data_IF_264558083168
#
_entry.id   IF_264558083168
#
_cell.length_a   1.000
_cell.length_b   1.000
_cell.length_c   1.000
_cell.angle_alpha   90.00
_cell.angle_beta   90.00
_cell.angle_gamma   90.00
#
_symmetry.space_group_name_H-M   'P 1'
#
loop_
_entity.id
_entity.type
_entity.pdbx_description
1 polymer ?
#
# COMPACT_ATOMS: atom_id res chain seq x y z
N UNK A 1 0.70 14.75 22.84
CA UNK A 1 1.02 14.13 21.41
C UNK A 1 2.12 13.70 21.11
N UNK A 2 2.38 12.39 21.17
CA UNK A 2 3.40 11.28 20.85
C UNK A 2 4.54 11.99 19.59
N UNK A 3 5.54 11.29 19.54
CA UNK A 3 6.67 11.45 18.19
C UNK A 3 6.23 10.27 17.66
N UNK A 4 6.54 10.67 16.48
CA UNK A 4 5.64 9.71 15.13
C UNK A 4 6.76 8.64 14.64
N UNK A 5 8.21 8.90 14.82
CA UNK A 5 9.06 7.86 15.17
C UNK A 5 8.70 6.93 16.01
N UNK A 6 9.03 7.51 17.15
CA UNK A 6 8.82 6.47 18.81
C UNK A 6 7.84 5.82 18.51
N UNK A 7 6.72 5.97 17.75
CA UNK A 7 5.19 5.12 17.16
C UNK A 7 5.38 3.94 16.21
N UNK A 8 6.72 4.49 15.30
CA UNK A 8 6.66 3.78 13.91
C UNK A 8 7.84 2.51 14.66
N UNK A 9 8.58 2.86 15.59
CA UNK A 9 10.06 2.33 16.08
C UNK A 9 8.91 0.78 17.14
N UNK A 10 8.02 1.39 17.93
CA UNK A 10 7.35 0.81 18.38
C UNK A 10 6.81 -0.42 18.07
N UNK A 11 6.37 0.15 17.01
CA UNK A 11 4.81 -0.73 16.00
C UNK A 11 5.43 -1.88 15.33
N UNK A 12 6.66 -1.56 14.42
CA UNK A 12 7.46 -2.69 14.09
C UNK A 12 8.35 -3.36 15.23
N UNK A 13 8.45 -3.13 16.01
CA UNK A 13 9.14 -3.82 17.40
C UNK A 13 7.98 -4.45 16.95
N UNK A 14 6.99 -4.49 17.94
CA UNK A 14 5.99 -5.57 18.51
C UNK A 14 5.35 -6.28 17.08
N UNK A 15 5.27 -5.65 15.82
CA UNK A 15 5.08 -6.51 14.40
C UNK A 15 5.63 -7.75 14.36
N UNK A 16 7.29 -7.79 15.02
CA UNK A 16 8.32 -8.44 15.15
C UNK A 16 8.48 -9.54 16.40
N UNK A 17 8.46 -9.35 17.30
CA UNK A 17 8.61 -9.94 18.51
C UNK A 17 7.49 -10.23 18.98
N UNK A 18 5.97 -10.22 18.19
CA UNK A 18 4.86 -10.86 18.70
C UNK A 18 4.67 -11.51 17.34
N UNK A 19 5.23 -11.65 16.36
CA UNK A 19 5.45 -12.45 14.83
C UNK A 19 3.68 -12.53 14.78
N UNK A 20 3.34 -10.99 14.92
CA UNK A 20 2.11 -10.71 14.33
C UNK A 20 1.73 -11.21 12.72
N UNK A 21 0.71 -11.71 12.68
CA UNK A 21 0.21 -12.01 11.36
C UNK A 21 -0.69 -10.68 10.62
N UNK A 22 -1.85 -10.45 10.93
CA UNK A 22 -2.94 -10.03 11.11
C UNK A 22 -2.46 -8.14 10.75
N UNK A 23 -2.85 -7.34 9.63
CA UNK A 23 -3.28 -5.88 9.94
C UNK A 23 -3.74 -5.50 11.00
N UNK A 24 -5.74 -6.43 10.98
CA UNK A 24 -5.94 -6.12 12.30
C UNK A 24 -5.46 -5.77 13.41
N UNK A 25 -4.10 -6.85 14.01
CA UNK A 25 -3.70 -6.80 15.08
C UNK A 25 -3.12 -5.74 15.42
N UNK A 26 -2.84 -4.80 14.22
CA UNK A 26 -2.06 -3.76 14.37
C UNK A 26 -2.69 -2.20 13.87
N UNK A 27 -4.00 -1.87 13.50
CA UNK A 27 -4.52 -1.40 12.66
C UNK A 27 -4.74 0.14 13.48
N UNK A 28 -4.68 -0.14 14.96
CA UNK A 28 -5.57 0.70 15.91
C UNK A 28 -3.98 1.65 16.20
N UNK A 29 -2.74 1.26 16.34
CA UNK A 29 -1.63 1.86 16.35
C UNK A 29 -0.77 2.63 15.00
N UNK A 30 -0.94 1.51 14.05
CA UNK A 30 -1.17 2.97 12.50
C UNK A 30 -2.10 3.64 12.48
N UNK A 31 -3.18 3.54 12.79
CA UNK A 31 -4.25 5.21 13.03
C UNK A 31 -3.45 6.00 13.73
N UNK A 32 -2.93 6.13 14.94
CA UNK A 32 -2.66 6.92 15.95
C UNK A 32 -1.03 7.18 15.43
N UNK A 33 -0.55 6.25 14.46
CA UNK A 33 0.87 6.75 13.98
C UNK A 33 0.40 7.96 13.05
N UNK A 34 -0.61 7.57 12.13
CA UNK A 34 -1.07 8.49 11.08
C UNK A 34 -1.60 9.75 11.31
N UNK A 35 -2.77 9.85 12.68
CA UNK A 35 -2.68 10.68 13.58
C UNK A 35 -1.80 11.55 13.86
N UNK A 36 -1.03 11.09 14.64
CA UNK A 36 0.47 11.80 15.17
C UNK A 36 0.88 12.92 13.81
N UNK A 37 1.62 11.91 13.03
CA UNK A 37 2.21 12.54 11.63
C UNK A 37 1.38 13.24 11.09
N UNK A 38 -0.27 13.28 10.94
CA UNK A 38 -1.10 14.23 10.42
C UNK A 38 -0.77 15.58 11.25
N UNK A 39 -1.18 15.54 12.65
CA UNK A 39 -0.78 16.95 13.43
C UNK A 39 0.42 17.27 13.43
N UNK A 40 1.62 16.81 13.27
CA UNK A 40 2.49 18.26 12.76
C UNK A 40 2.25 18.46 11.52
N UNK A 41 1.60 17.36 10.48
CA UNK A 41 1.14 17.93 9.20
C UNK A 41 0.64 19.43 9.31
N UNK A 42 -0.50 19.14 9.90
CA UNK A 42 -1.37 20.64 10.57
C UNK A 42 -0.87 21.99 10.72
N UNK A 43 0.06 21.05 12.11
CA UNK A 43 1.28 22.76 12.48
C UNK A 43 2.33 23.05 11.80
N UNK A 44 2.12 22.67 10.72
CA UNK A 44 3.90 22.46 10.00
C UNK A 44 5.03 22.90 10.72
N UNK A 45 5.37 21.64 11.56
CA UNK A 45 6.53 21.74 12.50
C UNK A 45 6.86 20.30 11.65
N UNK A 46 7.96 20.26 11.50
CA UNK A 46 8.55 18.94 11.46
C UNK A 46 8.96 18.05 12.75
N UNK A 47 8.29 17.18 12.61
CA UNK A 47 8.96 16.08 14.18
C UNK A 47 10.33 16.37 14.24
N UNK A 48 10.69 16.69 15.98
CA UNK A 48 12.44 16.45 15.89
C UNK A 48 12.71 15.22 15.59
N UNK A 49 14.24 15.30 14.75
CA UNK A 49 15.21 14.55 15.16
C UNK A 49 14.77 13.12 13.20
N UNK A 50 13.81 13.79 13.13
CA UNK A 50 12.70 12.90 11.42
C UNK A 50 13.31 13.81 10.82
N UNK A 51 13.78 12.95 9.26
CA UNK A 51 13.62 13.55 7.93
C UNK A 51 15.42 14.10 8.03
N UNK A 52 15.70 14.61 6.61
CA UNK A 52 16.97 15.43 6.89
C UNK A 52 17.04 16.69 7.18
N UNK A 53 17.65 16.86 8.61
CA UNK A 53 17.75 17.95 9.06
C UNK A 53 18.44 19.26 8.56
N UNK A 54 18.97 19.20 6.93
CA UNK A 54 19.71 19.69 6.35
C UNK A 54 18.92 20.82 5.75
N UNK A 55 17.38 19.89 5.54
CA UNK A 55 16.43 20.80 4.86
C UNK A 55 15.54 21.72 5.46
N UNK A 56 15.12 22.49 4.97
CA UNK A 56 13.76 23.66 5.35
C UNK A 56 12.62 22.61 6.10
N UNK A 57 12.27 23.50 6.86
CA UNK A 57 10.98 22.88 7.63
C UNK A 57 10.14 22.21 6.59
N UNK A 58 9.18 23.24 5.60
CA UNK A 58 8.14 22.50 4.71
C UNK A 58 8.71 21.45 3.88
N UNK A 59 9.76 21.36 3.06
CA UNK A 59 10.34 20.33 2.23
C UNK A 59 10.83 19.39 3.59
N UNK A 60 11.48 19.32 4.90
CA UNK A 60 11.46 18.29 5.16
C UNK A 60 10.64 17.48 6.02
N UNK A 61 9.27 18.09 6.05
CA UNK A 61 8.16 17.74 6.71
C UNK A 61 7.39 16.66 5.49
N UNK A 62 7.34 17.41 3.88
CA UNK A 62 6.69 16.98 3.04
C UNK A 62 7.65 15.71 2.61
N UNK A 63 8.73 15.61 3.00
CA UNK A 63 9.68 14.56 2.87
C UNK A 63 9.60 13.47 3.93
N UNK A 64 9.16 13.52 4.93
CA UNK A 64 8.66 12.77 6.45
C UNK A 64 7.71 12.39 5.70
N UNK A 65 6.23 12.94 5.51
CA UNK A 65 5.45 12.64 5.08
C UNK A 65 4.99 11.57 4.33
N UNK A 66 5.68 11.75 2.89
CA UNK A 66 5.84 11.07 1.70
C UNK A 66 6.80 9.41 2.31
N UNK A 67 7.16 9.28 3.30
CA UNK A 67 7.64 8.19 4.13
C UNK A 67 6.74 7.34 4.68
N UNK A 68 4.98 7.86 4.81
CA UNK A 68 4.46 6.71 5.45
C UNK A 68 4.17 5.87 4.81
N UNK A 69 4.18 5.61 2.73
CA UNK A 69 4.03 4.92 1.54
C UNK A 69 4.89 3.70 2.67
N UNK A 70 6.48 4.54 2.37
CA UNK A 70 7.78 3.05 2.79
C UNK A 70 6.65 2.37 4.14
N UNK A 71 6.49 3.34 5.18
CA UNK A 71 6.56 2.75 6.40
C UNK A 71 5.46 1.44 6.04
N UNK A 72 4.00 1.69 5.36
CA UNK A 72 3.13 0.84 4.89
C UNK A 72 3.57 -0.36 4.28
N UNK A 73 4.38 -0.16 2.88
CA UNK A 73 4.81 -1.09 2.60
C UNK A 73 6.18 -2.20 3.43
N UNK A 74 6.62 -1.56 4.37
CA UNK A 74 7.65 -2.46 5.50
C UNK A 74 6.56 -2.95 6.58
N UNK A 75 5.79 -3.34 6.64
CA UNK A 75 4.73 -3.72 7.30
C UNK A 75 3.70 -4.71 6.64
N UNK A 76 3.58 -4.51 5.59
CA UNK A 76 2.71 -5.64 4.54
C UNK A 76 4.40 -6.58 4.38
N UNK A 77 5.30 -6.33 4.35
CA UNK A 77 6.64 -7.01 4.08
C UNK A 77 6.74 -8.12 4.95
N UNK A 78 6.56 -7.30 6.31
CA UNK A 78 6.74 -8.01 7.46
C UNK A 78 5.71 -9.06 7.94
N UNK A 79 4.62 -8.30 7.82
CA UNK A 79 3.61 -9.25 8.16
C UNK A 79 3.30 -10.96 7.06
N UNK A 80 3.72 -10.76 5.71
CA UNK A 80 3.72 -11.15 4.32
C UNK A 80 5.19 -12.36 5.06
N UNK A 81 6.39 -11.69 5.49
CA UNK A 81 7.61 -12.66 5.96
C UNK A 81 7.09 -14.16 7.33
N UNK A 82 6.35 -13.11 8.31
CA UNK A 82 5.64 -13.50 9.43
C UNK A 82 5.07 -14.82 9.48
N UNK A 83 3.82 -14.60 8.22
CA UNK A 83 2.77 -15.37 7.50
C UNK A 83 2.94 -16.58 6.53
N UNK A 84 5.02 -16.76 6.36
CA UNK A 84 5.26 -17.58 5.30
C UNK A 84 6.93 -18.09 5.96
N UNK A 85 7.76 -19.10 5.46
CA UNK A 85 8.84 -19.16 5.56
C UNK A 85 10.12 -18.47 4.81
N UNK A 86 9.10 -17.92 3.99
CA UNK A 86 10.09 -16.90 3.14
C UNK A 86 10.39 -15.58 3.40
N UNK A 87 11.73 -15.00 3.37
CA UNK A 87 12.38 -13.93 3.39
C UNK A 87 11.44 -12.83 2.68
N UNK A 88 10.66 -11.94 3.01
CA UNK A 88 10.17 -10.83 2.11
C UNK A 88 10.86 -9.58 2.24
N UNK A 89 11.31 -9.15 1.28
CA UNK A 89 11.92 -7.17 1.14
C UNK A 89 10.85 -6.76 0.48
N UNK A 90 11.34 -5.23 1.55
CA UNK A 90 10.07 -4.27 0.38
C UNK A 90 11.07 -3.74 -0.57
N UNK A 91 10.21 -2.88 -1.69
CA UNK A 91 10.99 -2.00 -2.76
C UNK A 91 12.08 -2.70 -3.40
N UNK A 92 11.50 -3.35 -4.48
CA UNK A 92 12.58 -4.25 -5.18
C UNK A 92 12.23 -3.72 -6.67
N UNK A 93 13.33 -3.24 -7.04
CA UNK A 93 13.50 -3.19 -8.84
C UNK A 93 13.38 -4.63 -10.13
N UNK A 94 12.09 -4.06 -10.38
CA UNK A 94 11.81 -5.63 -11.28
C UNK A 94 11.85 -4.69 -12.63
N UNK A 95 12.30 -5.86 -13.53
CA UNK A 95 12.78 -5.29 -14.80
C UNK A 95 11.16 -6.16 -15.05
N UNK A 96 10.21 -4.95 -16.15
CA UNK A 96 9.09 -5.32 -17.03
C UNK A 96 9.53 -5.30 -18.66
N UNK A 97 8.59 -5.52 -19.41
CA UNK A 97 8.74 -5.64 -20.78
C UNK A 97 9.76 -4.31 -21.30
N UNK A 98 8.73 -3.27 -20.92
CA UNK A 98 9.25 -2.09 -21.33
C UNK A 98 9.86 -1.41 -20.68
N UNK A 99 10.23 -1.30 -19.69
CA UNK A 99 10.75 -0.62 -18.32
C UNK A 99 10.92 -1.39 -17.12
N UNK A 100 12.30 -0.67 -16.44
CA UNK A 100 11.89 -1.49 -14.81
C UNK A 100 11.26 -0.67 -13.25
N UNK A 101 10.40 -1.55 -13.19
CA UNK A 101 9.33 -0.82 -11.94
C UNK A 101 9.98 -1.30 -10.83
N UNK A 102 9.50 0.15 -9.81
CA UNK A 102 9.92 -0.30 -8.62
C UNK A 102 9.21 -0.30 -7.90
N UNK A 103 8.70 -1.81 -7.13
CA UNK A 103 7.92 -2.84 -7.02
C UNK A 103 7.85 -2.73 -5.28
N UNK A 104 6.95 -2.75 -4.15
CA UNK A 104 6.87 -2.35 -2.91
C UNK A 104 6.84 -3.88 -2.28
N UNK A 105 6.32 -4.72 -2.64
CA UNK A 105 6.92 -6.07 -2.36
C UNK A 105 6.87 -6.67 -3.59
N UNK A 106 8.07 -7.73 -3.54
CA UNK A 106 8.01 -8.80 -5.43
C UNK A 106 8.89 -10.15 -4.95
N UNK A 107 7.86 -11.12 -4.55
CA UNK A 107 8.63 -12.59 -4.40
C UNK A 107 8.64 -13.49 -6.01
N UNK A 108 9.86 -14.56 -5.63
CA UNK A 108 10.92 -14.24 -4.94
C UNK A 108 11.58 -12.51 -5.09
N UNK A 109 12.57 -12.43 -4.48
CA UNK A 109 13.06 -11.27 -3.99
C UNK A 109 14.51 -11.72 -5.65
N UNK A 110 13.98 -11.29 -6.70
CA UNK A 110 14.91 -11.02 -7.90
C UNK A 110 14.37 -10.38 -8.20
N UNK A 111 15.68 -9.46 -9.16
CA UNK A 111 14.91 -8.42 -10.42
C UNK A 111 14.31 -9.05 -11.87
N UNK A 112 13.94 -10.43 -12.05
CA UNK A 112 12.96 -10.88 -13.76
C UNK A 112 12.53 -11.84 -12.72
N UNK A 113 11.03 -12.05 -13.61
CA UNK A 113 10.51 -12.92 -13.43
C UNK A 113 10.01 -12.87 -11.80
N UNK A 114 9.38 -12.09 -10.94
CA UNK A 114 9.03 -12.50 -9.73
C UNK A 114 7.42 -13.12 -10.05
N UNK A 115 6.72 -14.08 -8.86
CA UNK A 115 5.58 -14.48 -9.22
C UNK A 115 4.44 -14.00 -8.47
N UNK A 116 4.98 -13.20 -7.42
CA UNK A 116 4.32 -11.93 -6.83
C UNK A 116 4.63 -10.91 -6.93
N UNK A 117 3.57 -9.59 -7.27
CA UNK A 117 4.26 -8.62 -6.73
C UNK A 117 2.86 -8.10 -6.38
N UNK A 118 3.13 -6.79 -4.77
CA UNK A 118 2.26 -6.73 -4.38
C UNK A 118 2.78 -4.53 -4.60
N UNK A 119 1.45 -3.76 -4.92
CA UNK A 119 1.75 -2.58 -4.66
C UNK A 119 1.00 -1.99 -3.69
N UNK A 120 1.62 -1.12 -3.08
CA UNK A 120 1.10 -0.83 -1.80
C UNK A 120 0.45 1.07 -1.93
N UNK A 121 -0.36 1.41 -1.36
CA UNK A 121 -1.02 3.02 -1.82
C UNK A 121 -1.45 3.21 -0.27
N UNK A 122 -0.71 4.35 0.43
CA UNK A 122 -1.27 5.14 1.32
C UNK A 122 -1.78 6.71 0.50
N UNK A 123 -3.03 7.06 0.76
CA UNK A 123 -3.58 7.92 0.00
C UNK A 123 -4.19 9.26 0.81
N UNK A 124 -4.62 10.24 0.56
CA UNK A 124 -5.16 11.33 1.50
C UNK A 124 -4.21 11.81 2.45
N UNK A 125 -4.75 12.98 2.92
CA UNK A 125 -4.01 13.61 4.02
C UNK A 125 -4.31 14.78 4.43
N UNK A 126 -4.34 15.46 5.54
CA UNK A 126 -5.41 16.52 5.92
C UNK A 126 -4.86 17.65 5.23
N UNK A 127 -5.32 18.99 5.37
CA UNK A 127 -5.08 20.47 5.11
C UNK A 127 -3.41 20.78 5.39
N UNK A 128 -2.98 21.41 4.96
CA UNK A 128 -1.56 21.53 5.04
C UNK A 128 -0.84 23.41 4.61
N UNK A 129 -0.86 23.92 5.04
CA UNK A 129 -0.66 25.35 5.01
C UNK A 129 -2.11 25.87 4.15
N UNK A 130 -1.61 26.41 3.11
CA UNK A 130 -2.78 27.06 1.82
C UNK A 130 -3.55 25.72 0.81
N UNK A 131 -2.81 24.58 1.23
CA UNK A 131 -3.62 23.33 0.44
C UNK A 131 -4.56 22.87 1.25
N UNK A 132 -5.98 22.72 0.40
CA UNK A 132 -6.85 21.99 0.95
C UNK A 132 -6.41 20.87 1.57
N UNK A 133 -7.38 20.11 2.37
CA UNK A 133 -7.68 18.34 2.60
C UNK A 133 -7.36 17.58 1.48
N UNK A 134 -6.70 16.47 1.39
CA UNK A 134 -7.08 15.73 0.17
C UNK A 134 -7.29 14.26 0.59
N UNK A 135 -8.63 14.30 -0.43
CA UNK A 135 -9.55 12.57 -0.07
C UNK A 135 -7.99 11.77 -0.34
N UNK A 136 -8.77 10.40 -0.60
CA UNK A 136 -7.82 9.32 -1.03
C UNK A 136 -7.60 9.25 -2.57
N UNK A 137 -8.72 9.76 -3.22
CA UNK A 137 -8.96 9.80 -4.61
C UNK A 137 -8.50 10.95 -5.51
N UNK A 138 -7.89 12.23 -4.74
CA UNK A 138 -7.46 13.27 -5.51
C UNK A 138 -6.30 13.37 -6.38
N UNK A 139 -5.18 11.80 -6.50
CA UNK A 139 -4.54 11.56 -6.90
C UNK A 139 -4.15 10.55 -7.49
N UNK A 140 -5.94 10.05 -7.40
CA UNK A 140 -5.83 8.28 -7.58
C UNK A 140 -5.65 8.00 -9.19
N UNK A 141 -6.05 8.73 -9.98
CA UNK A 141 -5.95 9.01 -11.57
C UNK A 141 -4.78 8.52 -12.10
N UNK A 142 -3.71 9.10 -11.68
CA UNK A 142 -2.40 8.72 -11.86
C UNK A 142 -2.08 7.47 -11.27
N UNK A 143 -2.29 7.39 -9.91
CA UNK A 143 -1.80 6.34 -9.18
C UNK A 143 -2.28 4.61 -10.07
N UNK A 144 -3.75 5.11 -10.63
CA UNK A 144 -4.22 4.05 -11.24
C UNK A 144 -3.52 3.69 -12.49
N UNK A 145 -3.28 4.64 -13.58
CA UNK A 145 -2.27 4.83 -14.31
C UNK A 145 -1.10 3.96 -14.19
N UNK A 146 -0.54 3.97 -13.48
CA UNK A 146 0.45 3.46 -13.05
C UNK A 146 0.45 2.03 -12.67
N UNK A 147 -0.35 1.43 -11.72
CA UNK A 147 -0.80 -0.05 -11.07
C UNK A 147 -1.18 -0.18 -12.77
N UNK A 148 -2.14 0.02 -13.67
CA UNK A 148 -2.53 -0.41 -14.76
C UNK A 148 -1.47 -0.94 -15.67
N UNK A 149 -0.53 -0.03 -15.84
CA UNK A 149 1.25 0.07 -16.38
C UNK A 149 1.74 -1.09 -15.88
N UNK A 150 2.50 -0.96 -14.38
CA UNK A 150 3.17 -1.71 -14.34
C UNK A 150 2.69 -3.50 -14.58
N UNK A 151 1.56 -3.64 -13.92
CA UNK A 151 0.66 -4.91 -14.05
C UNK A 151 0.66 -5.58 -15.22
N UNK A 152 0.49 -5.07 -16.05
CA UNK A 152 0.60 -5.60 -18.02
C UNK A 152 2.10 -5.68 -18.22
N UNK A 153 2.80 -4.52 -17.70
CA UNK A 153 4.26 -4.58 -18.37
C UNK A 153 5.23 -5.83 -17.72
N UNK A 154 4.91 -6.19 -16.76
CA UNK A 154 5.25 -7.27 -15.91
C UNK A 154 5.09 -8.48 -16.09
N UNK A 155 3.70 -8.49 -16.53
CA UNK A 155 3.34 -9.84 -17.32
C UNK A 155 3.98 -10.19 -18.28
N UNK A 156 4.11 -9.08 -19.01
CA UNK A 156 4.35 -9.07 -20.83
C UNK A 156 5.52 -9.70 -20.50
N UNK A 157 6.46 -9.11 -20.04
CA UNK A 157 7.94 -9.29 -19.73
C UNK A 157 8.29 -11.03 -19.99
N UNK A 158 7.86 -11.63 -19.16
CA UNK A 158 7.77 -13.44 -19.46
C UNK A 158 7.29 -13.68 -21.08
N UNK A 159 6.80 -12.88 -21.60
CA UNK A 159 6.22 -13.30 -23.04
C UNK A 159 6.65 -13.26 -24.22
N UNK A 160 8.08 -12.11 -23.64
CA UNK A 160 9.07 -11.96 -24.68
C UNK A 160 8.99 -11.21 -25.93
N UNK A 161 8.59 -11.96 -27.03
CA UNK A 161 8.16 -11.54 -28.35
C UNK A 161 6.88 -12.33 -29.28
N UNK A 162 6.20 -12.99 -28.24
CA UNK A 162 5.08 -13.46 -29.08
C UNK A 162 3.72 -12.78 -28.63
N UNK A 163 3.30 -12.47 -29.84
CA UNK A 163 2.26 -10.58 -30.26
C UNK A 163 0.91 -11.05 -29.97
N UNK A 164 0.35 -12.21 -29.76
CA UNK A 164 -1.07 -12.27 -29.44
C UNK A 164 -1.62 -12.73 -28.56
N UNK A 165 -2.14 -11.62 -27.64
CA UNK A 165 -3.01 -12.07 -26.63
C UNK A 165 -4.30 -12.64 -26.92
N UNK A 166 -4.97 -13.52 -26.90
CA UNK A 166 -6.17 -14.00 -27.62
C UNK A 166 -7.50 -13.23 -26.27
N UNK A 167 -7.37 -14.11 -25.29
CA UNK A 167 -8.48 -13.58 -24.09
C UNK A 167 -7.75 -12.72 -23.24
N UNK A 168 -7.93 -11.60 -22.60
CA UNK A 168 -7.48 -10.64 -21.71
C UNK A 168 -7.55 -11.00 -20.49
N UNK A 169 -9.26 -11.72 -19.99
CA UNK A 169 -9.14 -12.11 -18.80
C UNK A 169 -8.48 -13.08 -18.08
N UNK A 170 -8.64 -14.47 -19.44
CA UNK A 170 -7.81 -15.65 -19.05
C UNK A 170 -6.57 -15.46 -18.81
N UNK A 171 -5.72 -14.58 -19.80
CA UNK A 171 -4.42 -14.22 -19.70
C UNK A 171 -4.32 -13.39 -18.73
N UNK A 172 -4.64 -12.36 -18.37
CA UNK A 172 -4.05 -12.02 -16.85
C UNK A 172 -4.01 -12.84 -15.71
N UNK A 173 -5.06 -13.46 -15.41
CA UNK A 173 -5.28 -14.20 -14.39
C UNK A 173 -4.45 -15.77 -14.33
N UNK A 174 -4.02 -15.94 -15.81
CA UNK A 174 -2.86 -17.13 -15.66
C UNK A 174 -1.27 -17.26 -15.48
N UNK A 175 -1.10 -15.33 -16.25
CA UNK A 175 0.05 -15.43 -16.53
C UNK A 175 0.59 -14.70 -15.10
N UNK A 176 2.11 -15.07 -14.87
CA UNK A 176 2.59 -14.58 -13.48
C UNK A 176 3.44 -13.09 -14.55
N UNK A 177 3.81 -12.27 -13.74
CA UNK A 177 3.57 -12.58 -11.49
C UNK A 177 2.10 -11.80 -11.16
N UNK A 178 1.38 -12.64 -10.42
CA UNK A 178 0.02 -12.08 -9.67
C UNK A 178 0.34 -10.68 -9.20
N UNK A 179 -0.11 -10.00 -9.50
CA UNK A 179 0.25 -8.37 -8.63
C UNK A 179 -0.91 -8.01 -8.38
N UNK A 180 -1.02 -7.44 -6.66
CA UNK A 180 -1.93 -6.87 -6.14
C UNK A 180 -1.72 -5.47 -5.70
N UNK A 181 -3.13 -5.14 -5.18
CA UNK A 181 -2.79 -3.93 -4.44
C UNK A 181 -3.20 -3.70 -2.98
N UNK A 182 -2.23 -3.51 -2.61
CA UNK A 182 -3.08 -2.96 -1.03
C UNK A 182 -3.14 -1.31 -0.60
N UNK A 183 -4.29 -1.18 -0.25
CA UNK A 183 -4.79 0.51 -0.42
C UNK A 183 -5.16 0.69 1.23
N UNK A 184 -4.35 1.45 1.62
CA UNK A 184 -5.00 2.60 3.18
C UNK A 184 -5.35 3.72 2.49
N UNK A 185 -6.58 4.19 2.65
CA UNK A 185 -7.07 4.97 2.24
C UNK A 185 -7.70 6.04 3.40
N UNK A 186 -7.37 7.50 3.73
CA UNK A 186 -7.57 8.19 4.18
C UNK A 186 -8.91 9.31 3.47
N UNK A 187 -10.49 8.69 3.95
CA UNK A 187 -11.23 9.38 3.46
C UNK A 187 -11.22 10.99 3.38
N UNK A 188 -11.65 11.77 2.31
CA UNK A 188 -12.32 13.19 2.09
C UNK A 188 -13.47 13.22 2.73
N UNK A 189 -13.77 14.42 3.14
CA UNK A 189 -14.91 14.99 3.25
C UNK A 189 -16.27 14.69 2.30
N UNK A 190 -15.95 14.00 1.29
CA UNK A 190 -16.78 14.23 0.04
C UNK A 190 -16.59 12.59 -0.45
N UNK A 191 -15.85 11.77 0.18
CA UNK A 191 -15.60 10.47 -0.44
C UNK A 191 -15.89 9.77 0.35
N UNK A 192 -16.64 8.83 -0.19
CA UNK A 192 -17.50 7.45 0.59
C UNK A 192 -16.66 6.14 0.23
N UNK A 193 -16.82 5.50 1.34
CA UNK A 193 -16.47 3.76 1.11
C UNK A 193 -16.16 3.29 0.13
N UNK A 194 -17.53 3.37 -0.59
CA UNK A 194 -18.30 2.83 -2.08
C UNK A 194 -17.03 3.53 -3.04
N UNK A 195 -17.05 4.72 -2.91
CA UNK A 195 -15.91 5.14 -3.97
C UNK A 195 -14.57 4.79 -3.97
N UNK A 196 -14.55 4.12 -3.13
CA UNK A 196 -12.53 3.54 -2.88
C UNK A 196 -12.88 1.92 -3.65
N UNK A 197 -13.99 1.30 -3.26
CA UNK A 197 -14.32 0.17 -3.48
C UNK A 197 -14.74 -0.14 -5.08
N UNK A 198 -15.32 1.01 -5.62
CA UNK A 198 -15.34 1.34 -6.57
C UNK A 198 -14.24 0.93 -7.77
N UNK A 199 -13.55 2.07 -7.50
CA UNK A 199 -12.06 2.11 -8.18
C UNK A 199 -11.26 1.08 -7.69
N UNK A 200 -10.96 0.16 -6.86
CA UNK A 200 -10.12 -0.73 -6.38
C UNK A 200 -11.25 -2.20 -7.18
N UNK A 201 -12.14 -2.38 -7.09
CA UNK A 201 -12.96 -3.12 -8.44
C UNK A 201 -12.86 -2.99 -9.84
N UNK A 202 -12.40 -1.75 -10.43
CA UNK A 202 -12.48 -1.23 -11.77
C UNK A 202 -10.70 -2.11 -12.16
N UNK A 203 -9.91 -2.53 -11.02
CA UNK A 203 -8.76 -2.68 -11.20
C UNK A 203 -8.50 -4.01 -11.14
N UNK A 204 -9.46 -4.59 -10.10
CA UNK A 204 -9.41 -6.48 -10.30
C UNK A 204 -9.87 -6.93 -11.11
N UNK A 205 -11.28 -6.24 -11.74
CA UNK A 205 -11.97 -6.83 -13.03
C UNK A 205 -10.89 -6.95 -14.02
N UNK A 206 -9.91 -6.03 -14.05
CA UNK A 206 -9.32 -5.53 -15.55
C UNK A 206 -7.74 -6.06 -15.94
N UNK A 207 -7.06 -5.53 -14.36
CA UNK A 207 -5.20 -5.77 -14.16
C UNK A 207 -4.99 -6.11 -13.23
N UNK A 208 -5.39 -6.65 -12.44
CA UNK A 208 -5.03 -7.08 -11.05
C UNK A 208 -5.53 -7.99 -10.39
N UNK A 209 -4.50 -9.20 -9.66
CA UNK A 209 -5.07 -10.41 -9.43
C UNK A 209 -6.24 -10.31 -7.89
N UNK A 210 -5.46 -9.06 -7.23
CA UNK A 210 -6.89 -8.90 -5.98
C UNK A 210 -6.15 -7.31 -5.27
N UNK A 211 -7.18 -6.99 -4.26
CA UNK A 211 -7.14 -5.47 -4.25
C UNK A 211 -7.48 -5.50 -2.21
N UNK A 212 -6.84 -5.11 -1.63
CA UNK A 212 -7.10 -5.26 -0.11
C UNK A 212 -7.05 -3.78 0.08
N UNK A 213 -7.66 -3.52 0.83
CA UNK A 213 -8.10 -1.76 1.12
C UNK A 213 -8.52 -1.77 2.46
N UNK A 214 -7.90 -0.93 3.29
CA UNK A 214 -8.28 -0.44 4.46
C UNK A 214 -8.50 1.47 4.65
N UNK A 215 -10.18 1.34 4.70
CA UNK A 215 -10.41 3.11 4.89
C UNK A 215 -10.35 3.98 6.21
N UNK A 216 -10.27 4.77 6.62
CA UNK A 216 -10.55 5.83 7.85
C UNK A 216 -10.39 6.71 7.76
N UNK A 217 -11.19 7.48 8.49
CA UNK A 217 -12.25 8.61 8.78
C UNK A 217 -11.36 9.77 10.18
N UNK A 218 -11.57 10.90 9.89
CA UNK A 218 -11.29 11.69 11.35
C UNK A 218 -12.19 11.12 12.13
N UNK A 219 -12.37 11.02 13.52
CA UNK A 219 -13.62 10.45 14.73
C UNK A 219 -14.30 11.95 14.89
N UNK A 220 -15.67 11.53 14.64
CA UNK A 220 -16.72 12.99 15.03
C UNK A 220 -15.97 14.21 15.94
N UNK A 221 -15.29 13.72 17.33
CA UNK A 221 -14.54 14.39 18.09
C UNK A 221 -13.63 15.04 17.94
N UNK A 222 -12.75 15.14 16.47
CA UNK A 222 -11.55 15.48 15.67
C UNK A 222 -10.31 15.06 16.84
N UNK A 223 -10.58 14.27 17.49
CA UNK A 223 -9.31 13.91 18.03
C UNK A 223 -8.22 12.61 18.07
N UNK A 224 -9.27 12.11 16.55
CA UNK A 224 -8.58 10.93 16.87
C UNK A 224 -8.88 10.16 14.79
N UNK A 225 -8.35 8.82 14.11
CA UNK A 225 -8.62 8.73 13.56
C UNK A 225 -9.63 7.08 13.66
N UNK A 226 -10.03 7.04 12.81
CA UNK A 226 -11.24 5.70 13.02
C UNK A 226 -11.82 4.73 11.91
N UNK A 227 -11.96 3.79 11.85
CA UNK A 227 -11.89 2.80 10.53
C UNK A 227 -13.27 2.86 10.25
N UNK A 228 -13.56 2.70 8.96
CA UNK A 228 -14.70 3.28 8.30
C UNK A 228 -14.74 1.44 7.59
N UNK A 229 -15.97 0.74 8.03
CA UNK A 229 -16.56 -0.82 7.30
C UNK A 229 -16.03 -0.86 5.91
N UNK A 230 -15.29 -1.92 5.58
CA UNK A 230 -15.95 -1.95 3.89
C UNK A 230 -17.06 -2.57 3.66
N UNK A 231 -18.34 -2.02 2.66
CA UNK A 231 -19.24 -2.80 2.19
C UNK A 231 -18.73 -4.30 1.77
N UNK A 232 -19.63 -5.40 2.47
CA UNK A 232 -19.35 -6.74 1.70
C UNK A 232 -19.57 -6.81 0.43
N UNK A 233 -18.53 -6.63 -0.81
CA UNK A 233 -18.36 -6.48 -2.15
C UNK A 233 -17.82 -7.93 -2.79
N UNK A 234 -17.90 -8.45 -3.40
CA UNK A 234 -17.60 -9.46 -4.35
C UNK A 234 -15.94 -8.96 -4.56
N UNK A 235 -14.67 -8.86 -3.93
CA UNK A 235 -13.33 -9.09 -4.90
C UNK A 235 -12.55 -7.46 -4.43
N UNK A 236 -13.42 -7.03 -3.58
CA UNK A 236 -12.50 -5.79 -2.70
C UNK A 236 -12.81 -6.59 -1.34
N UNK A 237 -11.48 -6.82 -0.66
CA UNK A 237 -11.66 -7.43 0.38
C UNK A 237 -10.72 -6.43 1.40
N UNK A 238 -11.20 -6.44 3.02
CA UNK A 238 -9.71 -6.48 3.73
C UNK A 238 -8.41 -6.65 3.29
N UNK A 239 -8.03 -6.01 4.33
CA UNK A 239 -6.28 -6.23 3.97
C UNK A 239 -5.99 -7.40 4.47
N UNK A 240 -6.56 -8.09 5.50
CA UNK A 240 -6.14 -9.17 5.72
C UNK A 240 -6.45 -10.42 5.01
N UNK A 241 -7.54 -10.82 4.56
CA UNK A 241 -7.67 -11.38 3.21
C UNK A 241 -6.60 -11.75 2.21
N UNK A 242 -6.44 -10.28 1.86
CA UNK A 242 -5.69 -10.37 0.50
C UNK A 242 -4.13 -10.74 0.87
N UNK A 243 -3.63 -10.24 2.03
CA UNK A 243 -2.16 -10.99 2.62
C UNK A 243 -2.18 -12.46 2.93
N UNK A 244 -3.70 -12.92 3.63
CA UNK A 244 -3.44 -14.09 3.57
C UNK A 244 -3.23 -15.01 1.98
N UNK A 245 -4.18 -14.76 1.44
CA UNK A 245 -3.94 -14.79 -0.23
C UNK A 245 -2.60 -14.59 -0.38
N UNK A 246 -1.97 -13.66 -0.62
CA UNK A 246 -0.34 -13.35 -1.30
C UNK A 246 0.30 -13.93 -0.02
N UNK A 247 -0.11 -14.54 0.92
CA UNK A 247 0.64 -16.11 2.11
C UNK A 247 0.82 -17.07 1.78
N UNK A 248 -0.25 -17.66 1.25
CA UNK A 248 -0.76 -18.60 0.59
C UNK A 248 -0.22 -18.52 -1.14
N UNK A 249 -0.25 -17.82 -1.53
CA UNK A 249 0.53 -18.18 -3.12
C UNK A 249 2.04 -18.28 -2.74
N UNK A 250 2.07 -17.80 -1.84
CA UNK A 250 4.44 -17.55 -2.01
C UNK A 250 4.48 -19.08 -1.63
N UNK A 251 3.38 -19.69 -0.24
CA UNK A 251 3.89 -20.70 -0.25
C UNK A 251 3.48 -21.85 -0.96
N UNK A 252 2.82 -21.55 -1.83
CA UNK A 252 2.54 -22.25 -2.97
C UNK A 252 3.45 -22.61 -4.32
N UNK A 253 4.12 -21.58 -4.85
CA UNK A 253 4.87 -21.11 -5.13
C UNK A 253 6.54 -22.01 -5.04
N UNK A 254 6.41 -22.20 -3.71
CA UNK A 254 7.95 -23.31 -3.02
C UNK A 254 7.94 -24.38 -3.24
N UNK A 255 6.44 -25.11 -3.66
CA UNK A 255 6.42 -26.40 -4.33
C UNK A 255 6.95 -26.93 -5.60
#
# INVERSE_FOLDING_TARGET
MGHPGDKWDALIERVQSDALLWFSDIQEEWLDLLWTLDAYRRESTPPARMGNPKARPRPRLAGIYRGKGNWFAQIVALLLENQTTQVIAPRNRIQGFSQTHQIDVAWPDRKVDPLICVETKVTGGPPYGSHNARGALNDWSNRRKELKFAATDLKLYRRGMETRIDHWDQWRTNESPSVYLLWAARLGPSETVEDIVQEAQSLTNSYLDGAGVLCWQEAVDGTSYELVNLPNQARVHELDDVLYRIATAIQQGTT
#
